data_IF_138542450765
#
_entry.id   IF_138542450765
#
_cell.length_a   1.000
_cell.length_b   1.000
_cell.length_c   1.000
_cell.angle_alpha   90.00
_cell.angle_beta   90.00
_cell.angle_gamma   90.00
#
_symmetry.space_group_name_H-M   'P 1'
#
loop_
_entity.id
_entity.type
_entity.pdbx_description
1 polymer ?
#
# COMPACT_ATOMS: atom_id res chain seq x y z
N UNK A 1 1.99 -24.79 -23.15
CA UNK A 1 0.32 -24.00 -22.21
C UNK A 1 1.19 -22.67 -21.63
N UNK A 2 0.75 -21.15 -22.66
CA UNK A 2 0.79 -20.20 -21.32
C UNK A 2 -0.32 -19.90 -20.83
N UNK A 3 0.12 -19.77 -19.44
CA UNK A 3 -0.91 -19.45 -18.77
C UNK A 3 -1.15 -17.91 -18.77
N UNK A 4 -2.62 -17.71 -19.91
CA UNK A 4 -2.61 -16.12 -20.09
C UNK A 4 -3.17 -15.61 -18.55
N UNK A 5 -2.59 -14.47 -18.01
CA UNK A 5 -3.37 -13.67 -17.26
C UNK A 5 -4.55 -13.33 -17.98
N UNK A 6 -5.83 -13.08 -17.88
CA UNK A 6 -6.89 -11.97 -18.26
C UNK A 6 -6.79 -10.91 -17.66
N UNK A 7 -6.28 -10.09 -18.70
CA UNK A 7 -6.58 -8.51 -18.25
C UNK A 7 -7.34 -8.20 -19.28
N UNK A 8 -8.49 -7.63 -18.12
CA UNK A 8 -10.61 -6.70 -18.26
C UNK A 8 -9.89 -5.35 -19.03
N UNK A 9 -9.48 -4.93 -20.09
CA UNK A 9 -9.24 -3.87 -21.02
C UNK A 9 -10.91 -3.81 -21.41
N UNK A 10 -11.37 -2.45 -20.70
CA UNK A 10 -12.32 -1.32 -20.82
C UNK A 10 -13.48 -2.20 -19.87
N UNK A 11 -14.37 -1.65 -19.09
CA UNK A 11 -15.72 -1.05 -18.86
C UNK A 11 -15.80 -0.02 -19.30
N UNK A 12 -16.96 -0.45 -20.39
CA UNK A 12 -17.74 0.97 -20.92
C UNK A 12 -18.49 1.12 -20.10
N UNK A 13 -18.80 2.70 -19.58
CA UNK A 13 -19.47 3.20 -18.69
C UNK A 13 -21.22 2.32 -19.31
N UNK A 14 -22.21 1.39 -18.79
CA UNK A 14 -23.09 1.60 -18.99
C UNK A 14 -23.79 2.33 -18.46
N UNK A 15 -24.39 3.41 -19.15
CA UNK A 15 -26.01 4.50 -19.00
C UNK A 15 -26.31 2.81 -19.22
N UNK A 16 -27.27 2.74 -18.05
CA UNK A 16 -28.58 1.56 -18.58
C UNK A 16 -29.66 2.44 -18.90
N UNK A 17 -29.33 2.73 -19.87
CA UNK A 17 -30.71 2.62 -21.20
C UNK A 17 -30.20 0.84 -21.13
N UNK A 18 -32.21 0.19 -21.00
CA UNK A 18 -31.66 -1.04 -21.24
C UNK A 18 -31.86 -1.54 -22.89
N UNK A 19 -30.39 -1.97 -23.14
CA UNK A 19 -30.03 -2.26 -24.29
C UNK A 19 -29.93 -3.79 -23.60
N UNK A 20 -30.47 -4.57 -25.16
CA UNK A 20 -30.18 -5.90 -25.21
C UNK A 20 -29.09 -6.67 -24.55
N UNK A 21 -28.96 -7.47 -23.74
CA UNK A 21 -27.79 -8.05 -23.17
C UNK A 21 -26.89 -9.02 -24.29
N UNK A 22 -25.99 -8.06 -24.68
CA UNK A 22 -25.20 -8.71 -26.01
C UNK A 22 -24.54 -9.98 -24.98
N UNK A 23 -24.81 -11.30 -25.27
CA UNK A 23 -24.36 -12.34 -24.52
C UNK A 23 -22.69 -12.41 -24.94
N UNK A 24 -22.20 -11.70 -23.37
CA UNK A 24 -20.71 -12.06 -23.58
C UNK A 24 -20.01 -13.19 -23.95
N UNK A 25 -19.88 -14.01 -25.34
CA UNK A 25 -19.46 -15.36 -25.36
C UNK A 25 -18.43 -15.62 -24.29
N UNK A 26 -19.16 -16.58 -24.01
CA UNK A 26 -18.55 -17.09 -22.00
C UNK A 26 -17.02 -17.23 -22.84
N UNK A 27 -16.14 -16.82 -21.54
CA UNK A 27 -14.53 -17.09 -22.49
C UNK A 27 -14.15 -17.85 -21.43
N UNK A 28 -13.83 -19.37 -21.73
CA UNK A 28 -13.49 -20.52 -20.98
C UNK A 28 -12.25 -20.16 -21.02
N UNK A 29 -12.02 -19.71 -19.53
CA UNK A 29 -10.59 -19.15 -18.76
C UNK A 29 -10.94 -20.51 -17.41
N UNK A 30 -9.51 -21.07 -17.36
CA UNK A 30 -8.82 -21.47 -16.18
C UNK A 30 -8.28 -20.56 -14.94
N UNK A 31 -8.59 -19.37 -15.38
CA UNK A 31 -8.30 -18.40 -14.84
C UNK A 31 -8.92 -18.01 -13.25
N UNK A 32 -8.59 -18.78 -12.25
CA UNK A 32 -9.13 -18.81 -10.55
C UNK A 32 -9.13 -17.01 -10.00
N UNK A 33 -8.45 -16.15 -10.41
CA UNK A 33 -8.34 -15.03 -10.01
C UNK A 33 -8.77 -13.93 -11.00
N UNK A 34 -9.43 -12.64 -10.33
CA UNK A 34 -9.65 -11.53 -10.96
C UNK A 34 -8.69 -10.45 -10.79
N UNK A 35 -8.14 -9.89 -11.85
CA UNK A 35 -7.38 -8.72 -11.15
C UNK A 35 -8.17 -7.55 -11.88
N UNK A 36 -8.12 -6.50 -11.06
CA UNK A 36 -9.04 -5.43 -11.57
C UNK A 36 -8.05 -4.84 -12.49
N UNK A 37 -7.92 -4.50 -13.25
CA UNK A 37 -7.02 -3.16 -13.82
C UNK A 37 -7.58 -2.19 -14.44
N UNK A 38 -7.16 -0.99 -13.26
CA UNK A 38 -7.76 -0.30 -13.66
C UNK A 38 -7.10 0.80 -14.72
N UNK A 39 -7.41 1.00 -15.90
CA UNK A 39 -6.64 2.12 -17.03
C UNK A 39 -6.91 3.90 -16.15
N UNK A 40 -5.77 3.88 -15.74
CA UNK A 40 -5.73 5.05 -15.06
C UNK A 40 -5.91 6.74 -15.14
N UNK A 41 -6.51 6.82 -16.49
CA UNK A 41 -7.79 7.47 -16.90
C UNK A 41 -9.07 7.20 -16.85
N UNK A 42 -9.92 6.51 -16.00
CA UNK A 42 -11.41 6.45 -15.59
C UNK A 42 -10.98 5.94 -14.31
N UNK A 43 -12.23 7.33 -13.56
CA UNK A 43 -12.40 7.07 -12.10
C UNK A 43 -13.51 6.16 -12.21
N UNK A 44 -13.29 4.79 -13.09
CA UNK A 44 -14.38 3.74 -12.60
C UNK A 44 -13.95 3.00 -11.28
N UNK A 45 -13.61 4.10 -9.90
CA UNK A 45 -14.05 3.51 -8.58
C UNK A 45 -14.39 2.23 -8.49
N UNK A 46 -14.89 1.49 -7.88
CA UNK A 46 -15.64 0.40 -7.49
C UNK A 46 -16.48 1.12 -6.41
N UNK A 47 -16.15 2.32 -5.90
CA UNK A 47 -17.11 3.91 -5.09
C UNK A 47 -18.60 2.88 -4.70
N UNK A 48 -19.10 3.01 -3.74
CA UNK A 48 -20.51 2.56 -3.56
C UNK A 48 -20.92 0.73 -4.26
N UNK A 49 -19.59 -0.13 -4.56
CA UNK A 49 -20.28 -1.07 -5.21
C UNK A 49 -20.07 -2.13 -3.87
N UNK A 50 -20.84 -2.93 -3.65
CA UNK A 50 -20.39 -3.71 -2.05
C UNK A 50 -19.85 -5.50 -3.16
N UNK A 51 -18.84 -5.54 -2.72
CA UNK A 51 -18.77 -6.95 -3.31
C UNK A 51 -18.98 -8.00 -2.36
N UNK A 52 -19.33 -9.13 -2.45
CA UNK A 52 -19.60 -10.40 -1.82
C UNK A 52 -18.66 -11.02 -1.45
N UNK A 53 -18.46 -12.15 -1.26
CA UNK A 53 -17.30 -12.63 -0.28
C UNK A 53 -16.36 -13.93 -1.21
N UNK A 54 -17.22 -13.89 -2.45
CA UNK A 54 -16.53 -14.92 -3.58
C UNK A 54 -15.79 -14.10 -4.58
N UNK A 55 -16.63 -12.91 -4.30
CA UNK A 55 -15.58 -12.01 -5.76
C UNK A 55 -14.47 -11.34 -4.70
N UNK A 56 -14.49 -10.96 -3.34
CA UNK A 56 -13.50 -11.13 -2.50
C UNK A 56 -12.37 -11.37 -2.32
N UNK A 57 -12.81 -12.67 -2.64
CA UNK A 57 -11.77 -13.50 -2.38
C UNK A 57 -11.19 -13.93 -3.54
N UNK A 58 -11.22 -14.02 -4.69
CA UNK A 58 -10.33 -14.19 -6.50
C UNK A 58 -10.15 -12.78 -6.33
N UNK A 59 -10.58 -11.78 -5.81
CA UNK A 59 -9.90 -10.43 -6.27
C UNK A 59 -8.06 -10.23 -5.66
N UNK A 60 -7.61 -10.10 -6.85
CA UNK A 60 -5.89 -9.88 -6.47
C UNK A 60 -5.62 -8.21 -6.62
N UNK A 61 -4.78 -7.89 -5.73
CA UNK A 61 -3.84 -6.73 -6.96
C UNK A 61 -3.16 -7.04 -8.07
N UNK A 62 -2.74 -5.71 -8.49
CA UNK A 62 -1.65 -6.15 -10.03
C UNK A 62 -0.34 -5.96 -8.44
N UNK A 63 0.65 -6.28 -9.21
CA UNK A 63 1.71 -6.43 -8.88
C UNK A 63 2.04 -4.92 -8.17
N UNK A 64 2.39 -3.92 -9.09
CA UNK A 64 2.45 -2.44 -8.90
C UNK A 64 1.69 -2.37 -7.61
N UNK A 65 0.39 -2.26 -7.43
CA UNK A 65 -0.52 -1.84 -6.36
C UNK A 65 -0.26 -2.45 -5.19
N UNK A 66 0.75 -4.11 -5.26
CA UNK A 66 1.26 -4.71 -3.83
C UNK A 66 2.39 -3.82 -4.06
N UNK A 67 3.43 -3.67 -4.87
CA UNK A 67 4.75 -3.60 -4.19
C UNK A 67 4.38 -1.77 -3.31
N UNK A 68 3.10 -0.55 -4.35
CA UNK A 68 3.03 0.29 -3.55
C UNK A 68 2.39 -0.04 -2.10
N UNK A 69 1.36 -0.77 -1.70
CA UNK A 69 0.83 -0.99 -0.59
C UNK A 69 2.20 -1.37 0.55
N UNK A 70 2.81 -2.17 0.08
CA UNK A 70 4.11 -2.36 0.65
C UNK A 70 5.40 -1.49 0.95
N UNK A 71 5.42 -0.99 -0.10
CA UNK A 71 6.41 0.26 0.62
C UNK A 71 5.59 1.52 1.34
N UNK A 72 4.34 2.28 1.45
CA UNK A 72 3.47 2.09 2.27
C UNK A 72 3.76 1.73 3.35
N UNK A 73 3.43 0.01 3.42
CA UNK A 73 3.74 -0.51 4.63
C UNK A 73 4.90 -0.01 5.26
N UNK A 74 5.99 0.48 4.72
CA UNK A 74 7.44 0.77 5.17
C UNK A 74 7.24 2.13 6.20
N UNK A 75 6.57 2.88 5.71
CA UNK A 75 5.90 4.44 6.00
C UNK A 75 4.68 4.33 7.02
N UNK A 76 3.86 5.15 6.04
CA UNK A 76 2.53 5.73 7.04
C UNK A 76 1.05 4.58 6.42
N UNK A 77 1.71 3.40 5.91
CA UNK A 77 0.15 2.43 5.55
C UNK A 77 0.37 1.69 6.55
N UNK A 78 -0.42 0.93 6.95
CA UNK A 78 -1.23 0.21 8.51
C UNK A 78 -2.20 -0.99 7.57
N UNK A 79 -2.08 -2.09 8.18
CA UNK A 79 -3.26 -2.98 7.97
C UNK A 79 -3.99 -3.40 9.18
N UNK A 80 -4.95 -3.13 8.92
CA UNK A 80 -6.06 -3.31 10.33
C UNK A 80 -7.20 -4.54 10.06
N UNK A 81 -7.29 -5.15 11.29
CA UNK A 81 -8.10 -6.15 11.73
C UNK A 81 -9.27 -5.59 11.82
N UNK A 82 -10.67 -5.35 11.06
CA UNK A 82 -12.10 -5.14 11.74
C UNK A 82 -12.61 -6.13 12.70
N UNK A 83 -13.83 -5.47 13.65
CA UNK A 83 -14.13 -6.87 14.43
C UNK A 83 -15.33 -7.49 13.76
N UNK A 84 -15.57 -7.04 12.86
CA UNK A 84 -16.57 -7.71 11.50
C UNK A 84 -15.69 -8.42 10.52
N UNK A 85 -14.42 -8.12 10.24
CA UNK A 85 -13.89 -9.03 9.64
C UNK A 85 -12.92 -9.62 9.62
N UNK A 86 -12.64 -11.20 8.91
CA UNK A 86 -11.59 -12.21 9.07
C UNK A 86 -10.34 -11.79 8.70
N UNK A 87 -10.30 -10.99 7.31
CA UNK A 87 -9.34 -9.87 7.00
C UNK A 87 -9.09 -8.70 7.06
N UNK A 88 -7.97 -8.24 6.70
CA UNK A 88 -7.38 -6.94 7.34
C UNK A 88 -7.75 -6.07 6.12
N UNK A 89 -7.89 -5.09 6.15
CA UNK A 89 -7.93 -4.28 5.46
C UNK A 89 -6.68 -3.35 5.68
N UNK A 90 -5.94 -2.29 4.38
CA UNK A 90 -5.04 -1.57 4.33
C UNK A 90 -6.05 0.00 4.52
N UNK A 91 -5.32 0.32 5.16
CA UNK A 91 -5.44 2.01 5.54
C UNK A 91 -4.59 2.77 5.37
N UNK A 92 -4.39 3.99 4.65
CA UNK A 92 -3.22 5.03 4.70
C UNK A 92 -3.63 6.19 5.24
N UNK A 93 -3.06 7.04 6.05
CA UNK A 93 -3.59 8.38 6.50
C UNK A 93 -2.42 9.34 6.66
N UNK A 94 -3.20 10.62 6.05
CA UNK A 94 -1.79 11.62 6.14
C UNK A 94 -2.40 12.77 6.57
N UNK A 95 -2.10 13.97 6.82
CA UNK A 95 -2.17 15.39 7.19
C UNK A 95 -3.65 15.91 5.96
N UNK A 96 -4.22 16.78 6.41
CA UNK A 96 -5.01 17.39 4.56
C UNK A 96 -4.21 18.50 4.09
N UNK A 97 -2.60 18.44 4.25
CA UNK A 97 -1.79 18.97 4.12
C UNK A 97 -1.27 18.56 2.31
N UNK A 98 -1.24 17.30 2.67
CA UNK A 98 -0.80 16.45 1.60
C UNK A 98 -2.09 16.04 0.21
N UNK A 99 -3.22 16.41 0.83
CA UNK A 99 -3.84 15.93 -0.14
C UNK A 99 -3.75 15.50 -1.11
N UNK A 100 -3.03 16.24 -2.47
CA UNK A 100 -2.82 16.04 -3.64
C UNK A 100 -1.55 14.29 -4.02
N UNK A 101 -1.08 14.17 -2.56
CA UNK A 101 -0.33 12.89 -2.41
C UNK A 101 -1.42 11.96 -1.86
N UNK A 102 -2.17 11.64 -1.14
CA UNK A 102 -3.25 11.11 -0.91
C UNK A 102 -4.10 10.87 -1.68
N UNK A 103 -4.19 11.86 -2.98
CA UNK A 103 -5.36 11.67 -3.90
C UNK A 103 -4.39 10.91 -4.82
N UNK A 104 -3.11 10.99 -5.14
CA UNK A 104 -2.47 10.03 -6.10
C UNK A 104 -2.02 8.74 -5.76
N UNK A 105 -2.06 8.21 -4.07
CA UNK A 105 -1.73 7.34 -4.06
C UNK A 105 -3.48 6.42 -4.26
N UNK A 106 -4.47 7.15 -3.80
CA UNK A 106 -6.37 6.44 -3.90
C UNK A 106 -5.78 5.99 -5.12
N UNK A 107 -6.06 7.10 -6.48
CA UNK A 107 -6.21 7.10 -7.42
C UNK A 107 -5.39 5.37 -7.84
N UNK A 108 -4.41 5.17 -7.50
CA UNK A 108 -3.29 3.94 -7.66
C UNK A 108 -4.10 3.08 -7.10
N UNK A 109 -4.98 3.04 -6.16
CA UNK A 109 -5.32 1.79 -5.46
C UNK A 109 -6.78 1.87 -5.63
N UNK A 110 -7.73 2.32 -6.27
CA UNK A 110 -9.11 2.79 -6.09
C UNK A 110 -10.09 1.87 -6.02
N UNK A 111 -9.65 1.13 -6.94
CA UNK A 111 -10.16 -0.28 -7.47
C UNK A 111 -10.35 -1.20 -6.23
N UNK A 112 -9.24 -1.20 -5.43
CA UNK A 112 -9.47 -1.77 -4.25
C UNK A 112 -10.70 -1.31 -3.11
N UNK A 113 -11.12 -0.14 -3.07
CA UNK A 113 -11.45 1.00 -2.25
C UNK A 113 -12.72 0.80 -2.80
N UNK A 114 -13.96 0.75 -1.47
CA UNK A 114 -15.52 1.01 -1.45
C UNK A 114 -15.81 2.73 -1.32
N UNK A 115 -14.96 3.42 -1.17
CA UNK A 115 -15.26 4.60 -0.88
C UNK A 115 -14.42 5.48 -1.11
N UNK A 116 -14.47 6.35 -1.38
CA UNK A 116 -13.30 7.91 -1.12
C UNK A 116 -12.53 8.13 0.24
N UNK A 117 -11.73 9.32 -0.15
CA UNK A 117 -10.80 9.28 0.97
C UNK A 117 -11.63 9.76 2.10
N UNK A 118 -12.01 9.37 3.69
CA UNK A 118 -12.61 9.73 4.29
C UNK A 118 -12.02 10.78 5.68
N UNK A 119 -12.35 11.90 5.03
CA UNK A 119 -11.90 13.33 6.13
C UNK A 119 -11.99 13.04 7.77
N UNK A 120 -11.32 13.37 8.50
CA UNK A 120 -11.07 13.30 9.97
C UNK A 120 -10.88 14.22 10.71
N UNK A 121 -11.62 14.83 11.50
CA UNK A 121 -10.82 15.96 12.60
C UNK A 121 -11.07 15.33 13.89
N UNK A 122 -9.14 15.59 14.34
CA UNK A 122 -8.87 16.12 15.75
C UNK A 122 -8.97 17.05 16.31
N UNK A 123 -8.91 17.32 17.75
CA UNK A 123 -8.32 18.46 18.70
C UNK A 123 -7.37 17.97 19.58
N UNK A 124 -5.85 18.55 19.20
CA UNK A 124 -4.85 18.71 19.87
C UNK A 124 -4.49 19.91 20.46
N UNK A 125 -3.93 20.11 21.67
CA UNK A 125 -3.83 21.26 22.43
C UNK A 125 -4.46 22.71 22.03
N UNK A 126 -5.97 22.32 21.35
CA UNK A 126 -6.52 23.46 21.55
C UNK A 126 -6.82 23.65 19.91
N UNK A 127 -5.68 22.73 18.83
CA UNK A 127 -5.61 23.14 17.78
C UNK A 127 -6.50 21.96 16.85
N UNK A 128 -7.20 22.27 16.28
CA UNK A 128 -8.01 21.69 15.29
C UNK A 128 -6.99 20.75 14.22
N UNK A 129 -6.70 19.49 13.72
CA UNK A 129 -5.82 19.07 12.71
C UNK A 129 -6.91 18.31 11.67
N UNK A 130 -6.90 18.38 10.29
CA UNK A 130 -7.52 17.08 9.53
C UNK A 130 -6.52 16.44 8.89
N UNK A 131 -7.48 14.98 8.77
CA UNK A 131 -6.43 13.97 8.09
C UNK A 131 -7.49 13.37 7.09
N UNK A 132 -6.78 12.49 5.93
CA UNK A 132 -7.64 12.36 5.04
C UNK A 132 -7.04 10.42 5.26
N UNK A 133 -8.11 9.54 5.39
CA UNK A 133 -7.31 8.44 5.44
C UNK A 133 -8.34 7.53 4.22
N UNK A 134 -7.51 6.54 3.08
CA UNK A 134 -7.85 5.59 2.50
C UNK A 134 -7.85 4.24 2.85
N UNK A 135 -9.03 3.88 3.15
CA UNK A 135 -9.38 2.19 3.54
C UNK A 135 -9.59 1.47 2.56
N UNK A 136 -8.77 -0.26 1.78
CA UNK A 136 -8.94 -0.78 1.25
C UNK A 136 -10.48 -1.37 1.56
N UNK A 137 -11.06 -2.09 0.59
CA UNK A 137 -11.90 -3.76 1.52
C UNK A 137 -10.75 -4.53 2.53
N UNK A 138 -11.51 -5.11 2.90
CA UNK A 138 -11.05 -6.27 3.53
C UNK A 138 -10.91 -7.59 2.33
N UNK A 139 -9.66 -7.83 2.21
CA UNK A 139 -9.54 -8.95 1.36
C UNK A 139 -8.32 -9.91 1.72
N UNK A 140 -8.64 -11.54 1.28
CA UNK A 140 -7.71 -12.31 2.07
C UNK A 140 -6.49 -12.02 1.75
N UNK A 141 -5.69 -11.60 0.27
CA UNK A 141 -4.45 -11.47 0.44
C UNK A 141 -3.88 -10.63 0.95
N UNK A 142 -4.26 -9.70 1.77
CA UNK A 142 -3.75 -8.83 2.92
C UNK A 142 -3.31 -9.43 3.96
N UNK A 143 -4.15 -10.51 3.81
CA UNK A 143 -4.04 -11.85 5.45
C UNK A 143 -2.32 -11.84 5.49
N UNK A 144 -1.82 -11.99 4.40
CA UNK A 144 -0.85 -13.14 4.10
C UNK A 144 0.35 -11.83 4.46
N UNK A 145 -0.21 -10.28 3.69
CA UNK A 145 0.60 -9.55 4.46
C UNK A 145 0.44 -9.20 5.76
N UNK A 146 -0.24 -9.15 6.26
CA UNK A 146 -0.56 -9.09 7.65
C UNK A 146 0.36 -9.89 8.55
N UNK A 147 -0.01 -11.30 8.77
CA UNK A 147 0.98 -11.92 8.94
C UNK A 147 2.32 -12.08 9.56
N UNK A 148 3.31 -11.22 7.75
CA UNK A 148 4.62 -11.10 7.16
C UNK A 148 4.85 -9.65 7.89
N UNK A 149 4.03 -8.95 8.36
CA UNK A 149 4.45 -7.36 8.72
C UNK A 149 4.39 -7.22 10.31
N UNK A 150 3.19 -7.87 10.79
CA UNK A 150 2.33 -8.03 12.10
C UNK A 150 2.51 -9.57 12.50
N UNK A 151 3.66 -9.79 13.00
CA UNK A 151 4.04 -11.34 14.04
C UNK A 151 3.25 -10.97 15.38
N UNK A 152 2.96 -12.20 15.92
CA UNK A 152 2.12 -12.10 17.36
C UNK A 152 3.44 -11.78 17.86
N UNK A 153 4.18 -11.09 19.08
CA UNK A 153 4.58 -11.29 19.52
C UNK A 153 4.23 -10.17 21.36
N UNK A 154 4.68 -11.57 22.32
CA UNK A 154 4.11 -11.31 23.68
C UNK A 154 2.51 -11.12 23.83
N UNK A 155 1.44 -11.75 23.19
CA UNK A 155 0.43 -11.48 22.69
C UNK A 155 -0.33 -10.30 21.86
N UNK A 156 0.61 -9.24 21.54
CA UNK A 156 0.43 -7.91 21.11
C UNK A 156 0.94 -8.32 19.08
N UNK A 157 0.12 -7.75 18.47
CA UNK A 157 0.51 -7.73 16.97
C UNK A 157 1.93 -6.71 16.29
N UNK A 158 2.98 -6.87 16.56
CA UNK A 158 3.86 -5.37 16.46
C UNK A 158 4.29 -5.22 15.03
N UNK A 159 4.25 -4.33 14.63
CA UNK A 159 4.35 -3.99 12.82
C UNK A 159 6.39 -4.21 13.23
N UNK A 160 6.94 -5.07 12.09
CA UNK A 160 8.07 -5.16 12.03
C UNK A 160 8.50 -4.93 10.78
N UNK A 161 9.87 -4.81 9.98
CA UNK A 161 10.58 -5.72 8.93
C UNK A 161 10.74 -6.64 8.59
N UNK A 162 9.73 -7.54 8.04
CA UNK A 162 10.13 -8.94 7.95
C UNK A 162 10.94 -9.15 6.82
N UNK A 163 11.48 -10.41 6.92
CA UNK A 163 12.92 -11.10 6.04
C UNK A 163 12.27 -11.08 4.40
N UNK A 164 11.07 -11.58 4.41
CA UNK A 164 10.69 -11.80 3.10
C UNK A 164 10.22 -10.22 2.45
N UNK A 165 10.55 -9.47 3.04
CA UNK A 165 10.11 -7.98 2.02
C UNK A 165 11.28 -7.85 1.21
N UNK A 166 12.38 -8.89 1.07
CA UNK A 166 13.92 -8.49 0.08
C UNK A 166 12.65 -8.82 -1.11
N UNK A 167 11.47 -9.92 -0.92
CA UNK A 167 11.22 -10.41 -2.39
C UNK A 167 10.26 -9.17 -3.22
N UNK A 168 9.85 -8.35 -2.15
CA UNK A 168 9.00 -7.55 -2.71
C UNK A 168 9.44 -6.20 -2.98
N UNK A 169 10.74 -5.77 -2.34
CA UNK A 169 11.50 -4.43 -2.16
C UNK A 169 12.03 -4.03 -3.51
N UNK A 170 11.57 -3.18 -4.16
CA UNK A 170 12.20 -2.68 -5.38
C UNK A 170 11.87 -1.45 -5.63
N UNK A 171 12.42 -0.64 -6.42
CA UNK A 171 12.28 0.94 -6.88
C UNK A 171 10.69 1.54 -6.69
N UNK A 172 9.99 0.84 -6.75
CA UNK A 172 8.53 1.49 -6.48
C UNK A 172 7.86 1.20 -4.65
N UNK A 173 8.43 0.38 -4.57
CA UNK A 173 8.16 0.60 -2.67
C UNK A 173 9.16 1.27 -2.20
N UNK A 174 9.97 1.06 -2.85
CA UNK A 174 11.41 2.33 -2.02
C UNK A 174 10.93 3.83 -2.09
N UNK A 175 10.28 3.94 -3.40
CA UNK A 175 9.82 5.18 -3.67
C UNK A 175 8.29 5.78 -2.37
N UNK A 176 7.61 4.56 -2.54
CA UNK A 176 6.57 5.09 -1.94
C UNK A 176 7.25 5.43 -0.28
N UNK A 177 7.86 4.24 0.36
CA UNK A 177 8.70 4.79 0.91
C UNK A 177 9.21 5.95 1.70
N UNK A 178 9.86 6.53 1.07
CA UNK A 178 10.68 7.49 0.50
C UNK A 178 10.16 8.97 0.47
N UNK A 179 8.94 8.65 -0.26
CA UNK A 179 7.41 9.81 -0.06
C UNK A 179 7.05 9.91 1.22
N UNK A 180 6.94 8.91 1.67
CA UNK A 180 6.20 8.86 3.35
C UNK A 180 6.84 9.37 4.24
N UNK A 181 8.24 8.47 4.73
CA UNK A 181 9.17 9.16 5.60
C UNK A 181 10.10 9.45 5.25
N UNK A 182 10.52 9.76 4.01
CA UNK A 182 11.69 10.33 3.62
C UNK A 182 11.98 11.85 3.69
N UNK A 183 12.77 12.33 4.17
CA UNK A 183 13.70 13.88 4.32
C UNK A 183 15.07 14.31 4.12
N UNK A 184 14.58 15.31 3.15
CA UNK A 184 15.90 15.76 2.23
C UNK A 184 17.05 16.71 3.55
N UNK A 185 18.28 15.61 4.14
CA UNK A 185 18.89 16.63 4.79
C UNK A 185 20.01 17.72 3.97
N UNK A 186 20.17 18.89 4.55
CA UNK A 186 20.50 19.82 3.90
C UNK A 186 22.13 19.73 3.51
N UNK A 187 22.47 19.82 2.27
CA UNK A 187 23.93 19.61 1.60
C UNK A 187 24.13 18.12 1.94
N UNK A 188 23.97 17.40 2.62
CA UNK A 188 24.66 16.04 2.98
C UNK A 188 23.56 14.60 2.65
N UNK A 189 22.29 14.46 2.38
CA UNK A 189 22.27 13.10 1.90
C UNK A 189 20.46 13.15 2.33
N UNK A 190 19.98 11.64 2.74
CA UNK A 190 18.76 12.17 2.77
C UNK A 190 18.49 11.10 4.06
N UNK A 191 16.98 11.10 4.53
CA UNK A 191 16.78 10.02 5.77
C UNK A 191 15.75 9.48 5.45
N UNK A 192 15.73 8.46 6.13
CA UNK A 192 14.36 7.78 6.13
C UNK A 192 14.10 7.27 7.17
N UNK A 193 13.01 8.18 8.23
CA UNK A 193 12.70 8.52 9.32
C UNK A 193 12.04 6.80 9.44
N UNK A 194 13.10 5.84 10.13
CA UNK A 194 12.11 4.65 10.67
C UNK A 194 12.17 4.23 12.36
N UNK A 195 12.04 5.98 12.65
CA UNK A 195 11.22 5.29 14.41
C UNK A 195 10.35 4.58 14.88
N UNK A 196 9.55 4.10 13.81
CA UNK A 196 8.36 3.01 14.21
C UNK A 196 9.05 1.91 14.48
N UNK A 197 10.07 1.58 14.02
CA UNK A 197 11.21 0.07 14.21
C UNK A 197 12.16 -0.10 15.00
N UNK A 198 12.62 -1.42 15.52
CA UNK A 198 13.29 -1.24 16.12
C UNK A 198 14.60 -1.17 15.44
N UNK A 199 15.98 -1.37 16.02
CA UNK A 199 16.88 -1.18 15.54
C UNK A 199 17.49 -2.21 14.73
N UNK A 200 16.96 -3.63 15.33
CA UNK A 200 17.20 -5.26 14.20
C UNK A 200 16.23 -4.93 12.90
N UNK A 201 15.46 -4.40 13.03
CA UNK A 201 14.66 -3.95 11.46
C UNK A 201 14.96 -3.17 10.91
N UNK A 202 15.82 -1.93 11.37
CA UNK A 202 16.50 -1.15 10.97
C UNK A 202 17.71 -1.64 10.25
N UNK A 203 18.33 -1.95 11.14
CA UNK A 203 19.86 -2.89 10.39
C UNK A 203 19.47 -3.83 9.26
N UNK A 204 18.06 -4.40 9.60
CA UNK A 204 17.58 -5.81 8.02
C UNK A 204 17.47 -4.62 7.07
N UNK A 205 16.32 -4.08 7.00
CA UNK A 205 16.30 -2.71 6.02
C UNK A 205 17.53 -2.60 5.68
N UNK A 206 18.67 -1.53 6.37
CA UNK A 206 20.32 -1.12 5.57
C UNK A 206 20.36 -2.13 4.80
N UNK A 207 20.43 -3.61 5.26
CA UNK A 207 21.32 -4.71 4.47
C UNK A 207 20.47 -4.60 3.17
N UNK A 208 19.43 -4.80 3.21
CA UNK A 208 18.14 -4.79 2.09
C UNK A 208 18.79 -3.90 1.13
N UNK A 209 18.42 -2.73 1.19
CA UNK A 209 18.70 -1.24 0.86
C UNK A 209 20.10 -1.97 -0.33
N UNK A 210 21.15 -2.18 0.17
CA UNK A 210 22.52 -2.63 -0.40
C UNK A 210 22.60 -3.24 -1.20
N UNK A 211 21.57 -4.45 -0.72
CA UNK A 211 21.76 -5.68 -1.72
C UNK A 211 21.08 -5.56 -2.62
N UNK A 212 19.72 -4.86 -2.72
CA UNK A 212 18.80 -4.73 -3.77
C UNK A 212 19.37 -3.44 -4.62
N UNK A 213 19.78 -2.59 -3.95
CA UNK A 213 19.88 -1.00 -4.76
C UNK A 213 21.51 -0.76 -4.66
N UNK A 214 22.12 -1.38 -4.10
CA UNK A 214 23.18 -1.12 -4.06
C UNK A 214 23.99 0.23 -3.24
N UNK A 215 22.64 0.82 -2.03
CA UNK A 215 22.76 2.02 -1.40
C UNK A 215 23.50 1.39 -0.21
N UNK A 216 24.63 2.39 0.01
CA UNK A 216 25.53 2.43 1.30
C UNK A 216 25.08 3.70 2.00
N UNK A 217 24.45 3.04 2.83
CA UNK A 217 23.30 3.56 3.95
C UNK A 217 23.82 3.32 5.39
N UNK A 218 23.78 4.56 6.56
CA UNK A 218 23.98 4.54 7.70
C UNK A 218 23.02 3.94 8.90
N UNK A 219 22.88 3.23 9.97
CA UNK A 219 21.66 3.23 10.85
C UNK A 219 22.33 4.60 12.20
N UNK A 220 21.65 5.68 12.20
CA UNK A 220 21.77 6.54 13.16
C UNK A 220 20.60 6.46 14.49
N UNK A 221 21.22 6.71 15.59
CA UNK A 221 20.21 6.75 16.75
C UNK A 221 20.36 8.13 16.93
N UNK A 222 19.02 8.65 16.51
CA UNK A 222 17.93 9.61 16.97
C UNK A 222 17.27 9.77 18.17
N UNK A 223 17.33 9.95 19.21
CA UNK A 223 16.74 9.65 20.93
C UNK A 223 16.41 8.24 20.88
N UNK A 224 17.18 7.55 20.95
CA UNK A 224 16.60 5.66 21.23
C UNK A 224 15.99 5.10 19.91
N UNK A 225 15.68 6.21 18.54
CA UNK A 225 15.53 5.56 17.65
C UNK A 225 16.20 5.42 16.48
N UNK A 226 16.22 4.25 15.87
CA UNK A 226 16.80 4.05 14.67
C UNK A 226 16.36 5.03 13.43
N UNK A 227 17.46 5.57 12.70
CA UNK A 227 16.82 6.31 11.49
C UNK A 227 18.17 5.86 9.61
N UNK A 228 17.37 5.60 9.17
CA UNK A 228 18.69 5.52 8.18
C UNK A 228 18.91 6.71 7.25
N UNK A 229 20.43 7.02 7.00
CA UNK A 229 20.90 8.12 6.34
C UNK A 229 21.75 7.61 5.56
N UNK A 230 21.32 8.13 4.12
CA UNK A 230 22.04 7.80 2.78
C UNK A 230 22.59 8.86 2.71
N UNK A 231 24.07 9.12 2.04
CA UNK A 231 25.14 10.21 2.08
C UNK A 231 24.80 11.04 0.54
N UNK A 232 24.82 11.78 0.57
CA UNK A 232 24.56 12.80 -0.86
C UNK A 232 25.71 11.87 -2.04
N UNK A 233 26.70 11.53 -1.86
CA UNK A 233 28.21 10.56 -2.84
C UNK A 233 27.28 9.15 -2.94
N UNK A 234 25.70 8.92 -1.98
CA UNK A 234 25.36 7.71 -2.80
C UNK A 234 24.06 7.69 -3.34
N UNK A 235 24.05 9.23 -3.55
CA UNK A 235 22.17 9.36 -4.47
C UNK A 235 22.90 10.30 -5.37
N UNK A 236 22.58 9.24 -6.73
CA UNK A 236 23.02 9.84 -7.80
C UNK A 236 24.47 10.21 -8.39
#
# INVERSE_FOLDING_TARGET
MIAGNILIYNTVSLVISRSKSISIKTIQTNSKSIIIYDNMSYIESSNGIRLNNHVRSITKPTLIQLYKIIGHLLGDGTLEMCKTSKNPRFCFTQTFKRFEYVWSVYKSISNLCQKLPSQSKGLRKEKYFYSLAIHTRSYPFLMSLYDMFYPLMNGHRIKIVPDDLIYFFNPISLACFAMDDGAKVKKSGFYFHTKGFTFTDVYKLAGMMHYVFGYTVTVQNHENRPVIYIPSKHLF
#
